data_IF_529490255061
#
_entry.id   IF_529490255061
#
_cell.length_a   1.000
_cell.length_b   1.000
_cell.length_c   1.000
_cell.angle_alpha   90.00
_cell.angle_beta   90.00
_cell.angle_gamma   90.00
#
_symmetry.space_group_name_H-M   'P 1'
#
loop_
_entity.id
_entity.type
_entity.pdbx_description
1 polymer ?
#
# COMPACT_ATOMS: atom_id res chain seq x y z
N UNK A 1 0.21 11.44 -5.69
CA UNK A 1 1.08 11.55 -6.39
C UNK A 1 2.57 11.42 -6.54
N UNK A 2 3.19 10.75 -7.30
CA UNK A 2 4.71 10.44 -6.88
C UNK A 2 5.69 11.27 -6.12
N UNK A 3 6.78 10.28 -5.70
CA UNK A 3 7.74 11.45 -4.74
C UNK A 3 8.16 12.68 -5.39
N UNK A 4 7.64 13.01 -7.19
CA UNK A 4 8.23 14.35 -7.62
C UNK A 4 7.19 15.24 -8.14
N UNK A 5 5.86 14.72 -7.64
CA UNK A 5 4.42 15.29 -7.88
C UNK A 5 3.69 15.43 -9.36
N UNK A 6 3.93 13.94 -9.53
CA UNK A 6 3.31 12.94 -10.72
C UNK A 6 1.74 12.85 -10.37
N UNK A 7 0.99 13.10 -10.88
CA UNK A 7 -0.18 12.51 -10.54
C UNK A 7 -0.77 10.88 -10.88
N UNK A 8 -0.65 9.55 -10.09
CA UNK A 8 -0.45 8.65 -10.03
C UNK A 8 -1.90 8.20 -10.34
N UNK A 9 -2.73 9.03 -10.05
CA UNK A 9 -4.42 8.67 -10.12
C UNK A 9 -4.99 8.04 -8.37
N UNK A 10 -6.34 7.59 -8.75
CA UNK A 10 -6.98 7.30 -7.36
C UNK A 10 -6.70 6.10 -6.92
N UNK A 11 -6.25 5.99 -5.76
CA UNK A 11 -6.29 4.60 -4.37
C UNK A 11 -7.54 4.27 -4.69
N UNK A 12 -7.20 2.97 -5.01
CA UNK A 12 -8.68 1.80 -4.12
C UNK A 12 -8.19 1.66 -2.59
N UNK A 13 -9.53 1.83 -2.00
CA UNK A 13 -8.95 1.22 -0.61
C UNK A 13 -10.40 0.08 -0.25
N UNK A 14 -9.30 -0.80 0.20
CA UNK A 14 -10.32 -2.00 0.66
C UNK A 14 -10.25 -2.72 2.56
N UNK A 15 -11.20 -2.95 2.88
CA UNK A 15 -11.49 -2.42 4.52
C UNK A 15 -11.78 -3.83 4.26
N UNK A 16 -11.59 -4.55 6.04
CA UNK A 16 -11.86 -5.26 6.95
C UNK A 16 -12.56 -5.25 8.01
N UNK A 17 -13.87 -5.25 8.35
CA UNK A 17 -14.74 -4.83 9.82
C UNK A 17 -15.19 -5.99 10.85
N UNK A 18 -15.10 -5.84 11.46
CA UNK A 18 -15.80 -6.69 12.12
C UNK A 18 -17.46 -6.60 12.42
N UNK A 19 -18.05 -6.88 12.38
CA UNK A 19 -19.31 -7.52 12.36
C UNK A 19 -20.03 -6.58 13.39
N UNK A 20 -19.23 -7.77 14.60
CA UNK A 20 -19.89 -7.47 16.07
C UNK A 20 -19.90 -5.79 16.55
N UNK A 21 -18.49 -5.40 16.29
CA UNK A 21 -18.25 -4.57 17.04
C UNK A 21 -18.45 -3.17 16.28
N UNK A 22 -18.06 -3.48 15.10
CA UNK A 22 -17.93 -2.25 13.79
C UNK A 22 -16.70 -1.73 13.62
N UNK A 23 -16.02 -2.29 14.28
CA UNK A 23 -14.17 -1.99 14.67
C UNK A 23 -13.63 -2.04 13.42
N UNK A 24 -12.78 -1.24 12.93
CA UNK A 24 -11.78 -1.17 11.95
C UNK A 24 -10.59 -2.34 11.94
N UNK A 25 -10.81 -3.77 11.81
CA UNK A 25 -9.83 -4.72 11.39
C UNK A 25 -8.78 -4.88 10.73
N UNK A 26 -8.88 -4.62 9.26
CA UNK A 26 -7.60 -4.03 8.82
C UNK A 26 -8.04 -3.52 7.60
N UNK A 27 -6.95 -2.96 6.55
CA UNK A 27 -6.80 -2.44 5.28
C UNK A 27 -5.81 -2.67 4.18
N UNK A 28 -6.50 -2.68 2.55
CA UNK A 28 -5.40 -2.35 1.80
C UNK A 28 -5.65 -0.91 0.93
N UNK A 29 -5.00 -0.01 1.19
CA UNK A 29 -4.60 1.05 0.44
C UNK A 29 -3.70 0.70 -0.82
N UNK A 30 -3.81 0.98 -2.19
CA UNK A 30 -2.96 1.06 -3.35
C UNK A 30 -3.82 1.40 -4.12
N UNK A 31 -3.06 0.99 -5.30
CA UNK A 31 -4.03 1.43 -6.77
C UNK A 31 -3.85 0.10 -7.71
N UNK A 32 -3.97 -0.53 -7.22
CA UNK A 32 -4.56 -1.89 -7.84
C UNK A 32 -5.63 -2.09 -7.34
N UNK A 33 -6.64 -2.37 -8.88
CA UNK A 33 -7.75 -2.55 -8.31
C UNK A 33 -8.30 -3.44 -8.06
N UNK A 34 -9.57 -3.57 -7.08
CA UNK A 34 -10.32 -4.25 -6.80
C UNK A 34 -10.15 -6.19 -6.89
N UNK A 35 -9.46 -6.98 -6.50
CA UNK A 35 -9.57 -7.92 -6.54
C UNK A 35 -9.17 -9.00 -5.39
N UNK A 36 -9.53 -10.78 -5.57
CA UNK A 36 -9.30 -11.47 -4.36
C UNK A 36 -8.11 -11.34 -3.98
N UNK A 37 -6.45 -11.17 -4.47
CA UNK A 37 -5.89 -11.04 -3.93
C UNK A 37 -6.24 -9.56 -3.33
N UNK A 38 -6.20 -8.63 -3.24
CA UNK A 38 -5.91 -7.14 -2.43
C UNK A 38 -7.16 -7.54 -1.29
N UNK A 39 -8.43 -8.30 -1.49
CA UNK A 39 -9.14 -8.44 -0.47
C UNK A 39 -8.24 -9.43 0.57
N UNK A 40 -7.63 -10.78 0.25
CA UNK A 40 -6.16 -11.06 0.96
C UNK A 40 -5.55 -10.32 1.61
N UNK A 41 -4.95 -9.54 0.46
CA UNK A 41 -4.04 -8.42 1.78
C UNK A 41 -4.83 -7.78 2.59
N UNK A 42 -5.87 -7.08 2.63
CA UNK A 42 -6.19 -6.37 3.66
C UNK A 42 -7.37 -7.62 4.69
N UNK A 43 -7.01 -8.53 4.36
CA UNK A 43 -7.52 -9.70 5.31
C UNK A 43 -5.91 -10.16 6.17
N UNK A 44 -5.03 -10.14 5.52
CA UNK A 44 -3.94 -10.20 6.68
C UNK A 44 -3.51 -9.24 7.22
N UNK A 45 -3.50 -7.94 6.88
CA UNK A 45 -3.36 -7.02 7.63
C UNK A 45 -4.88 -6.96 8.77
N UNK A 46 -5.54 -7.55 8.94
CA UNK A 46 -6.55 -7.79 9.61
C UNK A 46 -6.54 -9.03 10.96
N UNK A 47 -5.43 -10.28 10.35
CA UNK A 47 -4.97 -10.96 10.76
C UNK A 47 -4.24 -10.73 11.94
N UNK A 48 -3.15 -10.27 11.22
CA UNK A 48 -1.98 -10.24 12.09
C UNK A 48 -2.15 -8.55 13.06
N UNK A 49 -0.96 -8.81 14.33
CA UNK A 49 -1.03 -7.26 14.88
C UNK A 49 -0.29 -6.36 14.37
N UNK A 50 -0.74 -4.87 14.71
CA UNK A 50 -0.71 -3.97 13.10
C UNK A 50 0.66 -3.26 14.53
N UNK A 51 1.73 -2.88 13.74
CA UNK A 51 2.97 -2.58 14.25
C UNK A 51 3.10 -1.24 13.42
N UNK A 52 2.98 0.37 13.97
CA UNK A 52 3.27 1.09 12.92
C UNK A 52 4.31 1.90 13.96
N UNK A 53 5.74 2.86 13.29
CA UNK A 53 6.29 3.42 13.65
C UNK A 53 5.57 4.77 13.71
N UNK A 54 6.39 5.36 14.63
CA UNK A 54 6.22 7.06 15.31
C UNK A 54 6.05 8.05 14.12
N UNK A 55 6.47 7.49 13.04
CA UNK A 55 5.93 8.61 11.97
C UNK A 55 4.71 8.93 11.60
N UNK A 56 3.65 7.83 12.25
CA UNK A 56 2.33 7.81 12.20
C UNK A 56 1.80 8.62 12.93
N UNK A 57 1.95 9.11 13.90
CA UNK A 57 2.06 9.51 15.19
C UNK A 57 0.49 9.69 15.92
N UNK A 58 0.40 8.60 16.21
CA UNK A 58 -0.73 7.90 16.90
C UNK A 58 -1.07 7.94 18.22
N UNK A 59 -2.07 8.10 18.36
CA UNK A 59 -2.70 8.67 19.80
C UNK A 59 -2.79 7.54 21.12
N UNK A 60 -3.49 6.38 20.01
CA UNK A 60 -3.68 5.44 20.77
C UNK A 60 -3.36 3.99 19.59
N UNK A 61 -3.31 2.74 20.24
CA UNK A 61 -2.29 1.67 19.46
C UNK A 61 -3.84 0.94 18.65
N UNK A 62 -3.80 0.27 17.73
CA UNK A 62 -4.58 -0.71 16.38
C UNK A 62 -4.63 -2.15 17.83
N UNK A 63 -4.90 -2.17 18.66
CA UNK A 63 -4.73 -3.86 19.05
C UNK A 63 -5.76 -4.68 18.87
N UNK A 64 -6.55 -4.51 17.28
CA UNK A 64 -7.55 -5.31 16.89
C UNK A 64 -6.50 -6.42 16.12
N UNK A 65 -6.45 -8.02 16.44
CA UNK A 65 -6.30 -8.94 15.47
C UNK A 65 -6.91 -10.16 15.69
N UNK A 66 -6.49 -10.97 14.54
CA UNK A 66 -6.97 -12.52 14.40
C UNK A 66 -7.33 -12.97 13.55
N UNK A 67 -7.38 -14.47 13.37
CA UNK A 67 -8.53 -15.55 12.43
C UNK A 67 -10.15 -14.65 12.14
N UNK A 68 -10.71 -14.49 11.34
CA UNK A 68 -12.73 -14.40 11.82
C UNK A 68 -12.91 -16.03 11.67
N UNK A 69 -13.85 -16.22 12.00
CA UNK A 69 -14.64 -17.78 12.17
C UNK A 69 -14.94 -17.76 10.78
N UNK A 70 -15.33 -16.37 10.18
CA UNK A 70 -16.55 -16.52 8.87
C UNK A 70 -16.09 -15.11 8.31
N UNK A 71 -16.28 -15.53 7.38
CA UNK A 71 -15.86 -14.21 6.01
C UNK A 71 -17.09 -13.78 5.46
N UNK A 72 -17.62 -12.97 5.08
CA UNK A 72 -18.87 -11.98 4.67
C UNK A 72 -18.09 -11.41 3.38
N UNK A 73 -18.61 -12.12 2.31
CA UNK A 73 -17.69 -11.43 1.10
C UNK A 73 -19.56 -10.23 0.14
N UNK A 74 -19.51 -9.42 -0.64
CA UNK A 74 -20.03 -9.22 -1.40
C UNK A 74 -20.23 -10.46 -2.69
N UNK A 75 -21.21 -10.88 -3.58
CA UNK A 75 -21.10 -11.57 -4.41
C UNK A 75 -20.13 -11.30 -6.14
N UNK A 76 -19.32 -10.22 -5.59
CA UNK A 76 -18.77 -9.68 -6.51
C UNK A 76 -17.55 -10.92 -7.25
N UNK A 77 -17.63 -10.75 -8.24
CA UNK A 77 -16.62 -11.74 -9.10
C UNK A 77 -15.33 -11.88 -8.08
N UNK A 78 -14.33 -10.62 -7.43
CA UNK A 78 -13.08 -10.44 -7.18
C UNK A 78 -13.41 -11.85 -5.66
N UNK A 79 -14.51 -11.82 -5.25
CA UNK A 79 -14.75 -12.44 -4.03
C UNK A 79 -15.42 -13.65 -4.00
N UNK A 80 -15.56 -14.44 -5.42
CA UNK A 80 -16.31 -15.88 -5.73
C UNK A 80 -14.95 -16.34 -6.62
N UNK A 81 -13.55 -15.71 -6.05
CA UNK A 81 -12.46 -16.41 -6.99
C UNK A 81 -12.46 -17.64 -6.35
N UNK A 82 -11.86 -18.78 -6.71
CA UNK A 82 -11.19 -19.94 -6.26
C UNK A 82 -9.91 -19.69 -5.26
N UNK A 83 -9.06 -18.20 -5.38
CA UNK A 83 -8.31 -18.31 -4.20
C UNK A 83 -8.77 -17.75 -2.80
N UNK A 84 -10.06 -17.07 -3.00
CA UNK A 84 -10.21 -16.45 -1.62
C UNK A 84 -10.63 -17.52 -0.87
N UNK A 85 -11.42 -18.90 -1.33
CA UNK A 85 -11.89 -20.02 -1.28
C UNK A 85 -10.86 -21.11 -0.47
N UNK A 86 -9.94 -20.97 -1.26
CA UNK A 86 -8.17 -21.69 -1.16
C UNK A 86 -7.92 -21.05 0.26
N UNK A 87 -7.84 -20.04 0.46
CA UNK A 87 -7.08 -19.28 1.44
C UNK A 87 -8.40 -19.38 2.85
N UNK A 88 -9.56 -19.32 2.61
CA UNK A 88 -10.33 -19.15 3.53
C UNK A 88 -10.40 -20.84 4.35
N UNK A 89 -10.23 -21.81 3.39
CA UNK A 89 -9.97 -23.50 4.02
C UNK A 89 -8.74 -23.69 4.21
N UNK A 90 -7.42 -23.10 4.13
CA UNK A 90 -6.21 -23.01 4.95
C UNK A 90 -6.04 -22.16 5.95
N UNK A 91 -6.98 -21.31 6.81
CA UNK A 91 -7.08 -20.74 7.64
C UNK A 91 -8.45 -21.03 8.58
N UNK A 92 -9.21 -22.32 8.15
CA UNK A 92 -10.68 -22.24 8.86
C UNK A 92 -11.46 -21.41 8.68
N UNK A 93 -11.46 -20.24 7.59
CA UNK A 93 -12.78 -19.56 8.05
C UNK A 93 -13.78 -19.91 7.23
N UNK A 94 -14.96 -20.04 7.94
CA UNK A 94 -16.05 -20.02 7.32
C UNK A 94 -16.40 -18.97 5.69
N UNK A 95 -16.21 -19.32 4.24
CA UNK A 95 -16.91 -18.29 3.17
C UNK A 95 -18.09 -18.29 3.05
N UNK A 96 -18.55 -17.22 3.62
CA UNK A 96 -19.86 -16.53 3.28
C UNK A 96 -20.37 -15.57 2.39
N UNK A 97 -21.08 -16.32 1.46
CA UNK A 97 -21.99 -14.94 0.32
C UNK A 97 -23.16 -14.57 1.61
N UNK A 98 -23.34 -13.22 1.19
CA UNK A 98 -24.40 -12.71 1.80
C UNK A 98 -25.40 -12.50 1.62
N UNK A 99 -26.56 -13.17 2.24
CA UNK A 99 -28.00 -13.62 2.07
C UNK A 99 -28.75 -12.55 2.07
N UNK A 100 -28.48 -11.48 2.18
CA UNK A 100 -28.94 -9.96 1.70
C UNK A 100 -28.47 -8.75 1.52
N UNK A 101 -28.61 -8.07 0.44
CA UNK A 101 -28.32 -6.75 0.16
C UNK A 101 -28.29 -5.62 1.43
N UNK A 102 -29.39 -5.89 2.23
CA UNK A 102 -29.34 -4.87 3.48
C UNK A 102 -28.51 -5.00 4.79
N UNK A 103 -27.11 -6.49 4.31
CA UNK A 103 -26.52 -6.75 5.50
C UNK A 103 -25.09 -5.41 4.48
N UNK A 104 -25.14 -5.37 3.75
CA UNK A 104 -24.24 -4.19 2.83
C UNK A 104 -23.75 -2.97 4.03
N UNK A 105 -24.45 -2.38 5.09
CA UNK A 105 -24.56 -1.29 5.39
C UNK A 105 -23.19 -1.28 6.83
N UNK A 106 -22.80 -2.61 6.68
CA UNK A 106 -21.48 -2.82 8.03
C UNK A 106 -20.52 -2.43 6.71
N UNK A 107 -20.33 -2.35 5.48
CA UNK A 107 -19.14 -2.09 5.18
C UNK A 107 -19.06 -0.77 4.04
N UNK A 108 -20.78 -0.62 3.85
CA UNK A 108 -21.06 0.74 3.26
C UNK A 108 -20.69 2.20 4.17
N UNK A 109 -21.53 1.69 5.13
CA UNK A 109 -21.50 2.71 6.12
C UNK A 109 -19.88 3.54 6.54
N UNK A 110 -19.15 2.84 7.13
CA UNK A 110 -17.61 3.19 7.28
C UNK A 110 -17.20 4.05 5.99
N UNK A 111 -17.06 3.37 4.77
CA UNK A 111 -17.29 4.28 3.65
C UNK A 111 -17.83 6.45 3.35
N UNK A 112 -18.96 5.43 4.07
CA UNK A 112 -19.74 6.96 3.48
C UNK A 112 -18.94 7.80 4.75
N UNK A 113 -19.34 6.96 6.25
CA UNK A 113 -18.02 8.11 7.36
C UNK A 113 -16.95 8.42 7.01
N UNK A 114 -16.22 7.53 6.25
CA UNK A 114 -15.18 7.85 5.92
C UNK A 114 -15.01 9.38 4.71
N UNK A 115 -15.53 9.09 4.23
CA UNK A 115 -16.12 10.20 3.02
C UNK A 115 -16.37 11.62 3.52
N UNK A 116 -17.28 11.47 4.56
CA UNK A 116 -17.78 12.72 5.39
C UNK A 116 -17.05 13.35 6.56
N UNK A 117 -16.05 12.35 7.17
CA UNK A 117 -15.50 13.13 8.10
C UNK A 117 -13.71 12.88 8.02
N UNK A 118 -13.12 12.02 6.89
CA UNK A 118 -12.11 12.34 6.81
C UNK A 118 -11.66 12.66 5.11
N UNK A 119 -11.80 12.26 3.92
CA UNK A 119 -11.66 12.51 2.80
C UNK A 119 -12.09 13.97 2.41
N UNK A 120 -12.80 13.92 2.77
CA UNK A 120 -14.05 15.71 2.48
C UNK A 120 -12.94 16.75 2.60
N UNK A 121 -11.91 16.74 4.46
CA UNK A 121 -10.63 17.39 4.48
C UNK A 121 -9.53 17.39 4.04
N UNK A 122 -9.63 16.94 2.60
CA UNK A 122 -8.44 16.01 2.13
C UNK A 122 -8.29 17.08 0.44
N UNK A 123 -7.05 17.57 0.58
CA UNK A 123 -6.89 18.05 -0.76
C UNK A 123 -7.18 16.98 -2.04
N UNK A 124 -7.53 17.55 -2.70
CA UNK A 124 -7.78 16.33 -4.38
C UNK A 124 -9.24 15.58 -3.67
N UNK A 125 -9.27 15.89 -2.62
CA UNK A 125 -11.20 15.56 -2.79
C UNK A 125 -12.18 15.72 -3.90
N UNK A 126 -12.74 14.36 -4.53
CA UNK A 126 -13.55 15.15 -5.85
C UNK A 126 -14.95 14.36 -5.64
N UNK A 127 -15.55 14.44 -4.33
CA UNK A 127 -17.06 14.19 -3.98
C UNK A 127 -17.11 12.33 -4.19
N UNK A 128 -18.25 12.48 -3.93
CA UNK A 128 -19.67 11.07 -4.58
C UNK A 128 -20.10 10.97 -5.53
N UNK A 129 -20.42 11.60 -6.09
CA UNK A 129 -20.84 12.03 -8.01
C UNK A 129 -20.01 12.10 -9.10
N UNK A 130 -20.22 11.28 -9.49
CA UNK A 130 -19.25 11.54 -10.90
C UNK A 130 -19.43 12.30 -11.72
N UNK A 131 -20.24 13.56 -11.53
CA UNK A 131 -20.79 14.95 -12.02
C UNK A 131 -20.07 15.82 -11.33
N UNK A 132 -19.24 15.63 -9.83
CA UNK A 132 -18.59 16.47 -9.15
C UNK A 132 -16.93 16.39 -9.32
N UNK A 133 -17.11 15.29 -10.32
CA UNK A 133 -15.06 15.49 -10.73
C UNK A 133 -15.21 16.71 -11.85
N UNK A 134 -14.36 17.71 -11.03
CA UNK A 134 -14.08 18.75 -11.91
C UNK A 134 -12.78 18.38 -12.00
N UNK A 135 -11.85 19.07 -13.11
CA UNK A 135 -10.16 19.01 -13.58
C UNK A 135 -9.43 19.55 -12.24
N UNK A 136 -10.33 20.13 -11.45
CA UNK A 136 -9.85 20.84 -10.30
C UNK A 136 -8.75 19.97 -9.49
N UNK A 137 -9.73 18.81 -8.82
CA UNK A 137 -9.98 18.33 -7.91
C UNK A 137 -8.09 17.24 -8.39
N UNK A 138 -8.11 17.05 -9.76
CA UNK A 138 -6.57 16.58 -10.10
C UNK A 138 -5.43 17.55 -9.97
N UNK A 139 -5.88 18.81 -10.07
CA UNK A 139 -4.63 19.50 -9.59
C UNK A 139 -4.16 20.17 -8.23
N UNK A 140 -5.01 19.53 -7.32
CA UNK A 140 -5.19 19.72 -6.46
C UNK A 140 -4.52 18.45 -5.35
N UNK A 141 -4.37 17.44 -6.46
CA UNK A 141 -3.97 16.11 -5.89
C UNK A 141 -2.32 16.12 -4.59
N UNK A 142 -2.02 16.68 -3.96
CA UNK A 142 -0.90 16.85 -3.26
C UNK A 142 -0.15 15.51 -2.64
N UNK A 143 -1.59 14.64 -1.83
CA UNK A 143 -0.77 13.87 -1.39
C UNK A 143 -0.39 12.75 -1.94
N UNK A 144 0.99 12.29 -1.74
CA UNK A 144 1.70 10.70 -1.96
C UNK A 144 0.59 9.43 -0.76
N UNK A 145 1.27 8.55 -1.68
CA UNK A 145 0.30 7.15 -1.01
C UNK A 145 0.54 6.90 0.81
N UNK A 146 1.85 7.35 0.68
CA UNK A 146 2.31 7.22 2.19
C UNK A 146 1.57 8.04 3.08
N UNK A 147 1.32 9.70 2.88
CA UNK A 147 0.98 10.06 3.43
C UNK A 147 -0.28 9.89 3.53
N UNK A 148 -1.29 9.61 2.48
CA UNK A 148 -2.51 9.29 3.04
C UNK A 148 -2.93 8.34 3.97
N UNK A 149 -2.07 7.22 3.31
CA UNK A 149 -1.95 6.21 4.21
C UNK A 149 -2.13 6.35 6.09
N UNK A 150 -0.98 7.14 6.19
CA UNK A 150 -0.74 7.49 7.67
C UNK A 150 -1.43 8.73 7.65
N UNK A 151 -2.16 9.34 7.07
CA UNK A 151 -3.38 10.01 7.45
C UNK A 151 -5.08 9.28 7.93
N UNK A 152 -5.12 8.22 7.08
CA UNK A 152 -6.08 7.29 7.04
C UNK A 152 -5.56 6.14 8.54
N UNK A 153 -4.62 6.04 8.26
CA UNK A 153 -4.58 4.86 9.77
C UNK A 153 -4.29 5.85 10.82
N UNK A 154 -4.22 7.22 10.87
CA UNK A 154 -4.54 8.26 12.26
C UNK A 154 -5.69 8.06 12.46
N UNK A 155 -6.71 8.73 11.95
CA UNK A 155 -8.37 8.47 11.51
C UNK A 155 -8.53 7.54 12.50
N UNK A 156 -8.09 6.05 11.83
CA UNK A 156 -8.94 4.99 11.87
C UNK A 156 -8.80 4.98 13.36
N UNK A 157 -7.30 4.91 13.93
CA UNK A 157 -6.93 4.59 15.18
C UNK A 157 -6.95 5.48 16.36
N UNK A 158 -7.43 6.16 16.38
CA UNK A 158 -7.32 7.94 17.29
C UNK A 158 -8.50 8.39 17.60
N UNK A 159 -9.33 8.12 15.99
CA UNK A 159 -10.96 9.11 16.21
C UNK A 159 -12.28 7.98 15.42
N UNK A 160 -12.03 6.80 14.39
CA UNK A 160 -12.80 5.98 14.33
C UNK A 160 -13.05 4.71 15.05
N UNK A 161 -12.52 3.90 15.39
CA UNK A 161 -12.32 2.75 16.37
C UNK A 161 -12.77 3.48 17.35
N UNK A 162 -12.11 4.78 18.30
CA UNK A 162 -12.71 5.58 19.54
C UNK A 162 -13.83 5.81 19.54
N UNK A 163 -14.30 6.26 18.41
CA UNK A 163 -15.92 6.61 17.88
C UNK A 163 -17.17 5.80 18.51
N UNK A 164 -18.08 6.39 19.18
CA UNK A 164 -19.50 5.83 19.28
C UNK A 164 -19.89 5.49 18.78
N UNK A 165 -21.03 4.10 17.94
CA UNK A 165 -21.88 3.78 16.98
C UNK A 165 -23.11 3.70 18.21
N UNK A 166 -24.06 5.37 18.02
CA UNK A 166 -25.49 5.05 18.56
C UNK A 166 -26.43 3.86 18.24
N UNK A 167 -25.91 3.04 17.49
CA UNK A 167 -27.12 1.74 17.35
C UNK A 167 -26.46 0.78 18.41
N UNK A 168 -24.90 0.94 18.79
CA UNK A 168 -24.19 -0.34 19.39
C UNK A 168 -24.40 -0.04 21.00
N UNK A 169 -24.95 1.23 21.51
CA UNK A 169 -24.91 1.29 22.74
C UNK A 169 -23.78 2.50 23.49
N UNK A 170 -23.76 2.40 24.36
CA UNK A 170 -22.73 3.49 24.81
C UNK A 170 -21.26 3.53 25.17
N UNK A 171 -20.22 2.08 24.61
CA UNK A 171 -19.05 2.03 23.81
C UNK A 171 -18.44 2.55 22.63
N UNK A 172 -17.27 2.24 22.92
CA UNK A 172 -16.43 2.36 21.67
C UNK A 172 -16.68 1.61 21.16
N UNK A 173 -16.29 1.98 19.47
CA UNK A 173 -15.86 0.89 18.81
C UNK A 173 -14.75 -0.58 19.04
N UNK A 174 -13.87 0.00 19.66
CA UNK A 174 -12.55 -0.59 19.69
C UNK A 174 -13.22 -1.23 21.35
N UNK A 175 -13.77 -0.83 22.16
CA UNK A 175 -13.92 -0.83 23.29
C UNK A 175 -15.23 -2.15 23.51
N UNK A 176 -15.93 -2.29 22.12
CA UNK A 176 -16.92 -3.33 21.92
C UNK A 176 -16.25 -4.63 21.76
N UNK A 177 -14.99 -4.25 20.82
CA UNK A 177 -14.02 -5.35 20.32
C UNK A 177 -13.46 -5.96 21.56
N UNK A 178 -12.79 -5.15 22.49
CA UNK A 178 -12.39 -5.77 23.04
C UNK A 178 -13.25 -6.79 24.45
N UNK A 179 -14.40 -6.30 24.83
CA UNK A 179 -15.29 -6.79 25.94
C UNK A 179 -15.85 -8.27 24.94
N UNK A 180 -15.63 -8.62 23.60
CA UNK A 180 -16.25 -9.31 23.11
C UNK A 180 -14.77 -10.47 23.00
N UNK A 181 -13.59 -9.80 22.80
CA UNK A 181 -12.38 -10.49 22.90
C UNK A 181 -11.93 -10.91 24.32
N UNK A 182 -12.99 -11.96 24.85
CA UNK A 182 -12.90 -13.03 26.23
C UNK A 182 -11.88 -13.69 26.58
N UNK A 183 -10.83 -13.74 25.02
CA UNK A 183 -10.08 -15.10 25.26
C UNK A 183 -8.48 -14.38 24.65
N UNK A 184 -7.31 -14.39 24.64
CA UNK A 184 -6.34 -14.21 23.67
C UNK A 184 -6.34 -15.31 22.15
N UNK A 185 -6.31 -14.11 21.29
CA UNK A 185 -6.10 -15.02 19.99
C UNK A 185 -5.26 -15.37 19.45
N UNK A 186 -4.85 -16.73 18.82
CA UNK A 186 -3.63 -17.39 18.07
C UNK A 186 -3.09 -16.67 17.30
N UNK A 187 -1.62 -16.53 17.82
CA UNK A 187 -1.09 -15.66 16.68
C UNK A 187 -0.87 -16.74 15.63
N UNK A 188 -0.71 -16.27 14.54
CA UNK A 188 -0.20 -16.59 13.29
C UNK A 188 1.32 -16.01 13.01
N UNK A 189 1.97 -16.86 12.36
CA UNK A 189 3.54 -16.43 12.16
C UNK A 189 3.53 -15.72 11.04
N UNK A 190 3.86 -14.54 10.64
CA UNK A 190 3.79 -13.87 8.97
C UNK A 190 4.28 -14.28 7.98
N UNK A 191 4.91 -15.41 7.90
CA UNK A 191 5.15 -16.28 7.14
C UNK A 191 4.04 -17.58 6.86
N UNK A 192 4.00 -17.83 7.75
CA UNK A 192 3.00 -19.18 7.85
C UNK A 192 1.28 -18.48 7.15
N UNK A 193 0.74 -17.07 7.37
CA UNK A 193 0.29 -16.52 7.02
C UNK A 193 0.19 -16.12 5.64
N UNK A 194 1.32 -15.58 4.69
CA UNK A 194 1.75 -15.10 3.92
C UNK A 194 2.02 -16.89 2.47
N UNK A 195 2.39 -17.49 3.12
CA UNK A 195 2.32 -19.28 2.52
C UNK A 195 0.68 -19.21 2.40
N UNK A 196 -0.22 -18.76 2.95
CA UNK A 196 -1.51 -19.77 2.70
C UNK A 196 -2.02 -18.43 2.03
N UNK A 197 -1.85 -17.13 1.83
CA UNK A 197 -2.07 -16.02 1.18
C UNK A 197 -1.13 -16.64 -0.13
N UNK A 198 -0.73 -17.23 -0.60
CA UNK A 198 0.21 -17.34 -1.85
C UNK A 198 -1.21 -18.11 -2.61
N UNK A 199 -0.96 -17.40 -4.22
CA UNK A 199 -1.61 -18.51 -5.41
C UNK A 199 -1.16 -19.56 -5.83
N UNK A 200 -2.21 -20.51 -6.51
CA UNK A 200 -1.67 -21.80 -6.47
C UNK A 200 -2.15 -22.08 -8.10
N UNK A 201 -0.49 -22.93 -8.77
CA UNK A 201 -0.82 -22.91 -9.79
C UNK A 201 -0.39 -24.60 -10.19
N UNK A 202 -1.11 -25.43 -11.11
CA UNK A 202 -0.60 -26.74 -11.38
C UNK A 202 0.49 -26.78 -12.66
N UNK A 203 1.44 -27.54 -11.89
CA UNK A 203 2.63 -27.62 -13.16
C UNK A 203 3.23 -29.07 -12.82
N UNK A 204 4.14 -29.13 -14.41
CA UNK A 204 4.60 -30.78 -15.04
C UNK A 204 5.81 -29.83 -14.65
N UNK A 205 6.29 -31.09 -13.82
CA UNK A 205 8.09 -31.19 -13.75
C UNK A 205 8.65 -31.78 -14.83
N UNK A 206 9.49 -31.04 -15.37
CA UNK A 206 9.94 -31.47 -16.71
C UNK A 206 11.36 -32.29 -16.42
N UNK A 207 12.06 -33.16 -17.40
CA UNK A 207 13.16 -34.00 -17.38
C UNK A 207 14.12 -33.55 -16.97
N UNK A 208 14.78 -33.48 -16.02
CA UNK A 208 16.05 -32.95 -15.42
C UNK A 208 15.54 -31.77 -14.47
N UNK A 209 15.00 -32.09 -13.79
CA UNK A 209 14.24 -31.34 -12.44
C UNK A 209 13.96 -29.65 -12.61
N UNK A 210 13.31 -29.32 -14.24
CA UNK A 210 13.07 -28.11 -14.07
C UNK A 210 11.56 -28.10 -14.42
N UNK A 211 10.95 -26.77 -13.97
CA UNK A 211 9.79 -26.38 -14.51
C UNK A 211 9.27 -25.23 -14.75
N UNK A 212 8.16 -24.96 -15.81
CA UNK A 212 7.79 -23.73 -16.35
C UNK A 212 6.77 -22.71 -16.12
N UNK A 213 6.99 -21.90 -15.71
CA UNK A 213 5.81 -20.71 -14.93
C UNK A 213 5.67 -19.06 -15.57
N UNK A 214 5.16 -18.62 -16.45
CA UNK A 214 4.81 -17.42 -16.40
C UNK A 214 6.24 -16.79 -17.67
N UNK A 215 6.12 -18.20 -18.36
CA UNK A 215 7.39 -18.04 -19.16
C UNK A 215 9.06 -18.18 -18.69
N UNK A 216 9.12 -18.51 -17.27
CA UNK A 216 10.18 -18.57 -16.49
C UNK A 216 10.44 -19.91 -16.61
N UNK A 217 11.84 -20.39 -16.57
CA UNK A 217 11.93 -21.89 -16.26
C UNK A 217 12.51 -21.96 -14.53
N UNK A 218 12.11 -22.43 -13.65
CA UNK A 218 12.83 -22.73 -12.14
C UNK A 218 13.34 -23.86 -12.16
N UNK A 219 14.28 -23.81 -11.34
CA UNK A 219 15.08 -25.12 -10.79
C UNK A 219 14.91 -24.52 -9.28
N UNK A 220 14.86 -25.87 -9.22
CA UNK A 220 14.99 -26.47 -6.96
C UNK A 220 15.45 -27.26 -6.78
N UNK A 221 16.21 -27.46 -6.01
CA UNK A 221 16.46 -28.89 -5.25
C UNK A 221 15.26 -30.04 -4.99
N UNK A 222 15.91 -30.63 -5.45
CA UNK A 222 15.18 -32.15 -5.41
C UNK A 222 14.08 -32.55 -6.21
N UNK A 223 13.75 -31.32 -7.24
CA UNK A 223 13.16 -31.13 -8.52
C UNK A 223 13.05 -32.53 -9.65
N UNK A 224 14.60 -33.16 -9.69
CA UNK A 224 15.03 -33.99 -10.06
C UNK A 224 13.96 -35.20 -10.45
N UNK A 225 13.98 -35.97 -8.70
CA UNK A 225 13.50 -37.08 -8.09
C UNK A 225 11.87 -37.05 -8.90
N UNK A 226 10.81 -35.63 -8.91
CA UNK A 226 9.50 -35.58 -9.35
C UNK A 226 9.38 -35.38 -11.10
N UNK A 227 10.35 -35.58 -12.18
CA UNK A 227 10.35 -35.44 -13.24
C UNK A 227 9.32 -36.41 -13.96
N UNK A 228 8.33 -35.42 -14.80
CA UNK A 228 7.08 -36.16 -15.22
C UNK A 228 5.94 -36.12 -14.20
N UNK A 229 5.56 -35.80 -13.25
CA UNK A 229 4.94 -35.57 -11.62
C UNK A 229 4.29 -34.49 -11.86
N UNK A 230 2.87 -34.33 -12.00
CA UNK A 230 1.88 -32.97 -11.47
C UNK A 230 2.33 -32.72 -10.02
N UNK A 231 2.79 -31.19 -10.04
CA UNK A 231 2.97 -30.66 -8.78
C UNK A 231 2.07 -29.22 -8.44
N UNK A 232 2.35 -28.59 -7.40
CA UNK A 232 1.14 -27.54 -7.52
C UNK A 232 2.34 -26.56 -6.77
N UNK A 233 2.70 -25.67 -7.74
CA UNK A 233 3.44 -24.39 -7.04
C UNK A 233 2.29 -23.40 -6.46
N UNK A 234 2.99 -22.48 -5.54
CA UNK A 234 2.25 -21.22 -4.94
C UNK A 234 3.24 -20.27 -4.98
N UNK A 235 2.86 -18.93 -5.27
CA UNK A 235 3.83 -18.32 -5.72
C UNK A 235 3.22 -16.65 -5.14
N UNK A 236 4.05 -15.65 -4.92
CA UNK A 236 3.37 -14.08 -4.43
C UNK A 236 3.04 -13.86 -5.86
N UNK A 237 1.81 -13.25 -6.24
CA UNK A 237 2.01 -12.43 -7.31
C UNK A 237 2.91 -11.01 -7.58
N UNK A 238 3.68 -10.50 -6.33
CA UNK A 238 4.38 -9.38 -6.50
C UNK A 238 5.26 -9.88 -6.49
N UNK A 239 6.38 -10.90 -6.25
CA UNK A 239 7.83 -11.44 -6.69
C UNK A 239 7.46 -13.06 -7.44
N UNK A 240 7.45 -13.62 -8.32
CA UNK A 240 7.24 -14.58 -8.83
C UNK A 240 9.03 -15.85 -8.97
N UNK A 241 9.69 -14.48 -8.61
CA UNK A 241 11.29 -15.14 -8.79
C UNK A 241 11.67 -16.11 -8.03
N UNK A 242 10.63 -17.06 -6.94
CA UNK A 242 10.87 -17.84 -5.93
C UNK A 242 9.00 -18.55 -6.10
N UNK A 243 9.15 -19.77 -6.04
CA UNK A 243 8.17 -20.17 -6.00
C UNK A 243 8.13 -21.66 -4.94
N UNK A 244 7.17 -22.18 -4.23
CA UNK A 244 6.96 -23.27 -3.59
C UNK A 244 6.85 -24.31 -4.00
N UNK A 245 7.30 -25.65 -4.11
CA UNK A 245 6.67 -26.42 -4.80
C UNK A 245 5.90 -27.47 -3.92
N UNK A 246 4.86 -27.89 -4.12
CA UNK A 246 4.18 -28.74 -3.51
C UNK A 246 3.89 -30.39 -4.47
N UNK A 247 3.64 -31.51 -3.56
CA UNK A 247 2.98 -32.75 -4.18
C UNK A 247 1.83 -33.01 -3.48
N UNK A 248 1.06 -33.47 -4.31
CA UNK A 248 -0.35 -33.04 -3.70
C UNK A 248 -0.75 -35.07 -3.68
N UNK A 249 -0.69 -34.98 -2.30
CA UNK A 249 -0.84 -36.27 -1.54
C UNK A 249 -2.24 -36.74 -1.50
N UNK A 250 -2.81 -37.80 -0.54
CA UNK A 250 -4.10 -38.28 0.27
C UNK A 250 -4.40 -37.34 1.28
N UNK A 251 -3.16 -37.06 2.23
CA UNK A 251 -3.32 -36.36 3.11
C UNK A 251 -3.25 -34.73 2.88
N UNK A 252 -3.23 -34.27 1.65
CA UNK A 252 -2.39 -32.86 1.29
C UNK A 252 -1.62 -32.18 1.09
N UNK A 253 -1.66 -31.76 0.89
CA UNK A 253 -0.56 -30.69 -0.11
C UNK A 253 1.33 -31.03 0.90
N UNK A 254 2.01 -31.69 0.21
CA UNK A 254 3.36 -32.12 1.05
C UNK A 254 4.67 -30.99 0.44
N UNK A 255 5.33 -30.09 1.49
CA UNK A 255 6.34 -29.38 0.58
C UNK A 255 7.57 -29.94 0.38
N UNK A 256 7.51 -30.16 -0.86
CA UNK A 256 8.47 -30.09 -1.81
C UNK A 256 10.35 -29.75 -1.78
N UNK A 257 9.76 -28.49 -2.61
CA UNK A 257 10.84 -27.51 -2.84
C UNK A 257 10.68 -26.26 -2.50
N UNK A 258 11.55 -25.37 -2.60
CA UNK A 258 11.85 -23.89 -3.54
C UNK A 258 12.39 -24.07 -4.58
N UNK A 259 11.83 -23.51 -5.37
CA UNK A 259 12.56 -23.70 -6.84
C UNK A 259 12.58 -21.77 -7.08
N UNK A 260 13.59 -21.74 -8.30
CA UNK A 260 14.07 -20.25 -8.07
C UNK A 260 14.18 -20.34 -9.56
N UNK A 261 13.23 -19.31 -10.19
CA UNK A 261 13.67 -18.55 -11.47
C UNK A 261 15.24 -18.57 -11.91
N UNK A 262 15.79 -19.44 -13.11
CA UNK A 262 17.22 -19.44 -13.58
C UNK A 262 17.47 -18.21 -13.60
N UNK A 263 18.80 -17.57 -12.99
CA UNK A 263 19.16 -16.32 -13.25
C UNK A 263 18.64 -15.20 -12.59
N UNK A 264 17.62 -15.41 -12.34
CA UNK A 264 16.94 -14.06 -11.54
C UNK A 264 16.78 -13.99 -10.10
N UNK A 265 17.55 -15.16 -9.72
CA UNK A 265 17.97 -15.22 -8.25
C UNK A 265 17.69 -13.82 -7.08
N UNK A 266 18.64 -12.98 -7.56
CA UNK A 266 18.84 -11.66 -6.87
C UNK A 266 17.71 -10.48 -7.33
N UNK A 267 17.06 -10.99 -8.14
CA UNK A 267 15.82 -10.06 -8.99
C UNK A 267 14.62 -10.01 -8.16
N UNK A 268 14.13 -8.68 -8.42
CA UNK A 268 12.35 -9.37 -7.92
C UNK A 268 11.44 -8.70 -9.06
N UNK A 269 10.39 -9.70 -9.53
CA UNK A 269 9.37 -9.73 -10.58
C UNK A 269 8.29 -10.24 -10.31
N UNK A 270 7.39 -9.11 -10.38
CA UNK A 270 6.04 -9.62 -9.93
C UNK A 270 5.37 -10.30 -11.75
N UNK A 271 4.59 -11.29 -10.88
CA UNK A 271 3.71 -12.15 -12.03
C UNK A 271 3.00 -11.24 -13.33
N UNK A 272 2.70 -9.99 -13.07
CA UNK A 272 2.24 -8.59 -14.50
C UNK A 272 3.40 -7.97 -14.99
N UNK A 273 4.43 -7.97 -14.40
CA UNK A 273 5.25 -7.77 -14.88
C UNK A 273 6.00 -8.83 -16.13
N UNK A 274 6.28 -9.56 -15.44
CA UNK A 274 6.93 -10.89 -16.26
C UNK A 274 5.68 -11.14 -17.43
N UNK A 275 4.31 -10.70 -17.41
CA UNK A 275 3.69 -10.89 -18.47
C UNK A 275 3.74 -9.69 -19.20
N UNK A 276 4.29 -8.76 -18.63
CA UNK A 276 4.40 -7.69 -19.93
C UNK A 276 5.37 -7.59 -20.38
N UNK A 277 6.47 -7.69 -20.04
CA UNK A 277 7.72 -8.00 -20.34
C UNK A 277 7.56 -9.17 -21.16
N UNK A 278 6.95 -10.57 -21.18
CA UNK A 278 6.95 -11.19 -22.24
C UNK A 278 6.07 -10.86 -23.58
N UNK A 279 5.33 -10.04 -23.45
CA UNK A 279 3.99 -9.33 -24.38
C UNK A 279 4.95 -8.31 -25.06
N UNK A 280 5.72 -7.77 -24.64
CA UNK A 280 7.00 -6.79 -25.35
C UNK A 280 7.57 -7.42 -25.85
N UNK A 281 8.66 -8.39 -25.36
CA UNK A 281 9.23 -9.30 -26.29
C UNK A 281 8.73 -10.48 -27.19
N UNK A 282 7.83 -10.51 -27.32
CA UNK A 282 6.65 -11.75 -28.63
C UNK A 282 6.77 -10.38 -29.70
N UNK A 283 6.15 -9.16 -29.15
CA UNK A 283 5.69 -8.07 -30.56
C UNK A 283 7.34 -7.70 -31.23
N UNK A 284 8.43 -7.03 -30.29
CA UNK A 284 9.90 -7.43 -30.78
C UNK A 284 10.37 -8.64 -31.53
N UNK A 285 9.70 -9.55 -31.73
CA UNK A 285 9.99 -11.08 -32.13
C UNK A 285 11.25 -11.78 -31.81
N UNK A 286 11.27 -11.30 -30.62
CA UNK A 286 12.59 -11.57 -29.43
C UNK A 286 12.05 -13.19 -29.06
N UNK A 287 12.88 -14.30 -28.38
CA UNK A 287 12.86 -15.25 -27.86
C UNK A 287 12.39 -14.47 -26.83
N UNK A 288 11.76 -15.45 -25.98
CA UNK A 288 11.43 -15.20 -23.95
C UNK A 288 11.84 -16.08 -23.51
N UNK A 289 13.23 -16.11 -23.18
CA UNK A 289 14.02 -16.78 -22.35
C UNK A 289 14.15 -15.98 -21.10
N UNK A 290 14.53 -16.85 -19.55
CA UNK A 290 14.98 -16.18 -18.53
C UNK A 290 16.33 -14.90 -18.76
N UNK A 291 17.26 -15.43 -19.23
CA UNK A 291 18.04 -13.92 -19.76
C UNK A 291 17.57 -13.04 -20.14
N UNK A 292 16.86 -13.17 -21.33
CA UNK A 292 15.87 -11.94 -21.69
C UNK A 292 15.01 -11.07 -21.06
N UNK A 293 14.49 -11.59 -20.16
CA UNK A 293 13.67 -11.38 -19.25
C UNK A 293 14.53 -10.13 -18.19
N UNK A 294 15.31 -11.27 -17.43
CA UNK A 294 16.90 -11.04 -17.08
C UNK A 294 17.24 -9.37 -17.61
N UNK A 295 17.31 -9.13 -18.39
CA UNK A 295 17.92 -7.91 -19.19
C UNK A 295 16.79 -6.95 -19.30
N UNK A 296 15.39 -7.26 -19.42
CA UNK A 296 14.62 -6.27 -19.39
C UNK A 296 14.02 -5.66 -17.61
N UNK A 297 14.76 -6.37 -16.93
CA UNK A 297 14.61 -6.20 -15.38
C UNK A 297 15.53 -5.36 -15.13
N UNK A 298 17.09 -5.69 -15.80
CA UNK A 298 18.19 -4.35 -15.12
C UNK A 298 17.88 -3.66 -15.67
N UNK A 299 17.47 -3.45 -17.25
CA UNK A 299 17.80 -2.11 -18.12
C UNK A 299 16.25 -1.22 -17.61
N UNK A 300 15.29 -1.71 -17.19
CA UNK A 300 14.48 -0.94 -16.40
C UNK A 300 14.70 -0.45 -14.61
N UNK A 301 15.94 -1.16 -13.86
CA UNK A 301 16.04 -1.14 -13.00
C UNK A 301 17.14 0.34 -13.00
N UNK A 302 18.05 0.07 -14.35
CA UNK A 302 19.37 1.33 -14.16
C UNK A 302 18.40 2.26 -14.78
N UNK A 303 17.11 2.33 -15.90
CA UNK A 303 16.20 3.67 -16.45
C UNK A 303 15.79 4.15 -14.60
N UNK A 304 15.32 2.83 -13.90
CA UNK A 304 14.69 3.68 -12.74
C UNK A 304 15.79 4.96 -11.42
N UNK A 305 17.19 4.20 -11.80
CA UNK A 305 18.19 5.06 -11.01
C UNK A 305 18.16 6.12 -11.64
N UNK A 306 18.76 5.93 -13.11
CA UNK A 306 18.53 7.32 -13.68
C UNK A 306 18.18 8.47 -13.35
N UNK A 307 16.85 8.09 -13.66
CA UNK A 307 15.60 9.33 -13.06
C UNK A 307 15.42 9.68 -12.03
N UNK A 308 16.02 8.61 -11.24
CA UNK A 308 16.32 8.93 -9.45
C UNK A 308 17.10 10.05 -9.48
N UNK A 309 18.23 9.57 -9.88
CA UNK A 309 19.28 10.48 -9.74
C UNK A 309 19.00 11.56 -10.43
N UNK A 310 18.30 12.42 -11.64
CA UNK A 310 18.55 12.92 -12.54
C UNK A 310 17.27 14.09 -11.70
N UNK A 311 16.24 13.12 -10.75
CA UNK A 311 15.29 13.82 -9.77
C UNK A 311 15.92 14.32 -8.69
N UNK A 312 17.08 13.86 -7.90
CA UNK A 312 18.08 14.52 -7.07
C UNK A 312 18.75 15.74 -7.48
N UNK A 313 19.43 15.55 -8.39
CA UNK A 313 20.34 16.51 -8.95
C UNK A 313 19.00 18.12 -9.06
N UNK A 314 17.71 18.00 -10.34
CA UNK A 314 16.82 18.72 -10.33
C UNK A 314 16.81 19.50 -8.99
N UNK A 315 16.37 18.47 -7.69
CA UNK A 315 16.02 19.02 -6.74
C UNK A 315 16.90 20.08 -5.61
N UNK A 316 18.40 19.48 -5.55
CA UNK A 316 19.59 19.84 -4.82
C UNK A 316 19.67 21.64 -6.15
N UNK A 317 19.58 21.89 -6.98
CA UNK A 317 19.96 22.34 -7.98
C UNK A 317 18.71 23.55 -7.85
N UNK A 318 17.40 23.17 -7.80
CA UNK A 318 16.49 24.21 -7.01
C UNK A 318 16.60 24.90 -5.57
N UNK A 319 17.09 23.90 -4.62
CA UNK A 319 17.61 24.40 -3.38
C UNK A 319 18.66 25.25 -3.21
N UNK A 320 19.77 24.97 -4.34
CA UNK A 320 20.53 26.00 -4.69
C UNK A 320 20.24 27.15 -4.88
N UNK A 321 19.15 27.43 -6.10
CA UNK A 321 18.91 28.45 -6.57
C UNK A 321 18.43 29.36 -5.82
N UNK A 322 17.08 28.91 -4.62
CA UNK A 322 16.61 29.65 -3.78
C UNK A 322 17.28 29.96 -2.93
N UNK A 323 18.51 29.79 -2.21
CA UNK A 323 19.49 30.03 -1.52
C UNK A 323 20.13 31.55 -2.28
N UNK A 324 20.26 30.96 -3.66
CA UNK A 324 21.44 32.27 -4.54
C UNK A 324 20.42 33.36 -4.25
N UNK A 325 19.12 33.12 -4.62
CA UNK A 325 17.83 34.31 -4.73
C UNK A 325 18.47 35.07 -3.51
N UNK A 326 18.34 34.17 -2.11
CA UNK A 326 18.21 35.03 -0.83
C UNK A 326 19.48 35.68 -0.41
N UNK A 327 20.50 35.21 -1.23
CA UNK A 327 21.64 35.94 -0.84
C UNK A 327 22.29 37.44 -1.82
N UNK A 328 20.91 37.62 -3.15
CA UNK A 328 21.21 38.76 -3.96
C UNK A 328 20.48 39.70 -3.31
N UNK A 329 19.53 38.99 -2.45
CA UNK A 329 18.78 40.66 -1.62
C UNK A 329 19.36 41.32 -0.80
N UNK A 330 20.43 41.02 -0.58
CA UNK A 330 21.29 41.69 0.19
C UNK A 330 22.48 42.49 -0.39
N UNK A 331 22.74 43.60 -1.18
CA UNK A 331 23.83 44.37 -1.72
C UNK A 331 23.31 45.84 -0.71
N UNK A 332 24.13 46.39 -0.20
CA UNK A 332 24.44 47.60 0.21
C UNK A 332 24.78 48.42 -0.91
N UNK A 333 23.58 49.09 -0.72
CA UNK A 333 23.93 50.47 -2.00
C UNK A 333 24.71 51.78 -1.10
N UNK A 334 25.72 52.09 -1.99
CA UNK A 334 26.68 52.88 -1.30
C UNK A 334 26.18 54.32 -1.82
N UNK A 335 25.77 55.04 -0.45
CA UNK A 335 25.55 56.66 -0.53
C UNK A 335 26.73 57.55 -0.74
N UNK A 336 26.49 58.37 -1.98
CA UNK A 336 27.25 59.80 -1.64
C UNK A 336 26.47 60.52 -1.35
N UNK A 337 27.42 61.28 -0.44
CA UNK A 337 26.94 62.65 0.77
C UNK A 337 26.58 63.23 -0.07
N UNK A 338 25.57 64.37 0.54
CA UNK A 338 25.57 66.30 -0.17
C UNK A 338 24.33 66.23 1.14
N UNK A 339 25.30 67.94 2.11
CA UNK A 339 24.82 68.51 2.86
C UNK A 339 23.40 69.42 2.74
N UNK A 340 22.99 69.29 3.76
CA UNK A 340 21.86 70.17 3.40
C UNK A 340 20.59 70.14 5.42
N UNK A 341 20.72 71.54 5.64
CA UNK A 341 19.81 71.81 7.05
C UNK A 341 18.57 71.86 7.15
N UNK A 342 17.81 71.65 8.28
CA UNK A 342 16.56 72.33 8.88
C UNK A 342 15.03 71.54 7.89
N UNK A 343 14.46 71.35 8.61
CA UNK A 343 13.74 71.82 9.50
C UNK A 343 12.28 70.81 9.79
N UNK A 344 12.10 71.34 11.57
CA UNK A 344 10.65 70.18 12.24
C UNK A 344 9.27 69.94 11.68
N UNK A 345 8.91 68.94 11.52
CA UNK A 345 7.49 69.34 12.10
C UNK A 345 6.61 68.02 12.50
N UNK A 346 6.07 67.44 13.66
CA UNK A 346 5.22 66.33 13.89
C UNK A 346 3.91 65.46 13.23
N UNK A 347 3.82 64.74 13.49
CA UNK A 347 1.92 64.24 13.25
C UNK A 347 2.38 62.42 13.76
N UNK A 348 1.40 62.68 14.93
CA UNK A 348 1.09 61.42 15.47
C UNK A 348 0.31 60.28 14.68
N UNK A 349 0.30 58.96 14.59
CA UNK A 349 -0.33 58.40 14.17
C UNK A 349 -0.40 56.81 15.29
N UNK A 350 -1.43 56.96 15.93
CA UNK A 350 -2.15 55.44 16.92
C UNK A 350 -1.87 54.73 15.70
N UNK A 351 -1.70 53.12 15.78
CA UNK A 351 -2.46 51.93 15.46
C UNK A 351 -1.61 51.00 16.32
N UNK A 352 -2.55 50.24 16.48
CA UNK A 352 -2.15 48.99 17.93
C UNK A 352 -1.46 47.73 16.99
N UNK A 353 -0.39 47.24 17.67
CA UNK A 353 0.17 46.34 17.31
C UNK A 353 -1.26 45.51 18.06
N UNK A 354 -1.56 44.48 17.17
CA UNK A 354 -1.93 42.82 17.31
C UNK A 354 -0.56 41.92 17.19
N UNK A 355 -0.07 41.84 17.91
CA UNK A 355 0.66 40.61 18.37
C UNK A 355 0.04 39.58 17.75
N UNK A 356 0.22 38.36 16.75
CA UNK A 356 -0.32 36.73 16.67
C UNK A 356 1.85 36.25 16.05
N UNK A 357 1.68 35.65 17.26
CA UNK A 357 2.85 34.79 17.01
C UNK A 357 2.55 33.38 16.07
N UNK A 358 3.02 34.05 14.81
CA UNK A 358 2.61 32.42 14.33
C UNK A 358 4.00 31.27 13.58
N UNK A 359 3.86 30.54 14.77
CA UNK A 359 5.12 29.56 14.84
C UNK A 359 5.01 28.73 13.81
N UNK A 360 5.92 29.45 13.03
CA UNK A 360 6.36 28.37 11.83
C UNK A 360 7.11 26.70 12.68
N UNK A 361 6.40 26.03 12.53
CA UNK A 361 6.08 24.73 12.38
C UNK A 361 7.93 24.29 11.30
N UNK A 362 8.94 23.99 11.85
CA UNK A 362 9.87 23.08 11.18
C UNK A 362 9.78 21.98 10.76
N UNK A 363 9.41 21.35 10.17
CA UNK A 363 8.93 20.24 9.10
C UNK A 363 10.46 19.75 9.11
N UNK A 364 10.80 18.76 9.55
CA UNK A 364 12.44 18.10 9.37
C UNK A 364 12.04 17.50 8.19
N UNK A 365 13.44 17.28 7.31
CA UNK A 365 13.41 16.79 5.94
C UNK A 365 13.04 15.39 6.07
N UNK A 366 11.64 14.91 5.54
CA UNK A 366 11.30 13.67 5.68
C UNK A 366 11.46 12.91 4.40
N UNK A 367 12.23 11.71 4.86
CA UNK A 367 12.85 10.63 3.82
C UNK A 367 11.50 10.14 2.76
N UNK A 368 11.02 10.10 1.82
CA UNK A 368 10.06 10.02 1.40
C UNK A 368 10.46 8.79 0.52
N UNK A 369 9.55 7.96 0.57
CA UNK A 369 9.85 6.30 0.25
C UNK A 369 9.06 6.12 -1.44
N UNK A 370 9.11 5.28 -2.15
CA UNK A 370 8.73 4.68 -3.21
C UNK A 370 7.23 3.76 -2.83
N UNK A 371 6.36 3.89 -3.46
CA UNK A 371 4.84 2.92 -3.65
C UNK A 371 5.42 1.28 -2.92
N UNK A 372 6.41 1.00 -3.92
CA UNK A 372 7.21 -0.58 -3.42
C UNK A 372 8.30 -0.88 -2.28
N UNK A 373 8.59 0.73 -2.29
CA UNK A 373 9.04 0.97 -0.13
C UNK A 373 8.16 1.16 0.71
N UNK A 374 7.02 1.40 0.22
CA UNK A 374 5.94 1.65 1.63
C UNK A 374 5.08 0.75 1.67
N UNK A 375 4.64 -0.36 0.77
CA UNK A 375 4.34 -2.14 0.96
C UNK A 375 5.63 -2.78 1.98
N UNK A 376 7.21 -1.95 1.90
CA UNK A 376 8.38 -2.45 2.54
C UNK A 376 8.50 -2.12 4.02
N UNK A 377 8.09 -1.13 4.57
CA UNK A 377 7.57 -1.13 6.21
C UNK A 377 6.64 -1.36 6.68
N UNK A 378 5.81 -2.18 6.30
CA UNK A 378 4.08 -2.35 6.13
C UNK A 378 4.80 -4.03 6.89
N UNK A 379 5.74 -4.50 6.56
CA UNK A 379 5.74 -6.11 6.58
C UNK A 379 5.19 -6.84 5.79
N UNK A 380 5.06 -6.21 4.68
CA UNK A 380 4.02 -7.09 3.79
C UNK A 380 4.86 -8.22 2.85
N UNK A 381 5.65 -9.03 3.53
CA UNK A 381 6.55 -10.16 2.23
C UNK A 381 7.19 -11.31 3.33
#
# INVERSE_FOLDING_TARGET
MDQSGEVLGRPWLTIVVDSYSRCMMGLHLGFDAPSAWVACLALRHAILPKQYSSSYELQESWETYGVPQYLYTDQGKDFTSQHLEQVATELGIGLCSRPQPSEGGIVERPFGTFNREFFSSLPGYVGSKASERSSVAEREACLTLMQLDRLLVRYIVDRYNQGIDGRMGDQTRIGRWEAGATMPLPLLSDRELDICLMRRERRQVYRGGYLQFANLSYRGEHLAGYSGEEVIIRYDPWDITTVWVYQQTRQGEQFVARAHATGLETETLSYREAQAISRRLRRLGKAITNESVLLEVRDRDAVVEQLRREKRRKQTTGKAKKQTSMKNKHQPEETVPANGVADAVTEEVDEAVIESEEELVVVEDVVVRDYEEWKRDRGWW
#
